data_IF_010635188048
#
_entry.id   IF_010635188048
#
_cell.length_a   1.000
_cell.length_b   1.000
_cell.length_c   1.000
_cell.angle_alpha   90.00
_cell.angle_beta   90.00
_cell.angle_gamma   90.00
#
_symmetry.space_group_name_H-M   'P 1'
#
loop_
_entity.id
_entity.type
_entity.pdbx_description
1 polymer ?
#
# COMPACT_ATOMS: atom_id res chain seq x y z
N UNK A 1 -9.22 -6.20 21.38
CA UNK A 1 -7.53 -6.44 20.87
C UNK A 1 -7.81 -6.81 19.22
N UNK A 2 -6.15 -6.30 18.40
CA UNK A 2 -6.31 -6.74 16.79
C UNK A 2 -5.80 -8.17 16.70
N UNK A 3 -6.07 -9.10 16.22
CA UNK A 3 -4.85 -10.32 16.34
C UNK A 3 -3.63 -9.92 15.98
N UNK A 4 -2.63 -10.86 16.63
CA UNK A 4 -1.00 -10.35 16.45
C UNK A 4 -0.68 -10.78 15.59
N UNK A 5 -0.17 -9.70 14.50
CA UNK A 5 0.37 -9.95 13.44
C UNK A 5 -0.57 -9.56 11.56
N UNK A 6 -1.64 -8.40 12.47
CA UNK A 6 -2.33 -8.22 10.83
C UNK A 6 -1.74 -7.41 9.57
N UNK A 7 -1.59 -7.62 8.56
CA UNK A 7 -1.06 -7.74 7.26
C UNK A 7 -2.07 -6.66 6.36
N UNK A 8 -2.05 -5.62 5.96
CA UNK A 8 -2.16 -5.11 4.99
C UNK A 8 -1.73 -4.64 3.73
N UNK A 9 -2.39 -4.79 2.41
CA UNK A 9 -1.49 -4.12 1.24
C UNK A 9 -2.36 -3.80 0.79
N UNK A 10 -2.54 -2.23 0.36
CA UNK A 10 -3.50 -1.01 0.02
C UNK A 10 -3.44 -1.44 -1.78
N UNK A 11 -4.11 -1.45 -2.23
CA UNK A 11 -4.18 -1.32 -3.53
C UNK A 11 -4.39 -0.04 -4.31
N UNK A 12 -5.14 0.26 -5.31
CA UNK A 12 -5.06 1.78 -5.77
C UNK A 12 -6.17 1.92 -5.29
N UNK A 13 -6.54 3.17 -4.79
CA UNK A 13 -7.56 3.95 -4.56
C UNK A 13 -6.91 5.82 -4.46
N UNK A 14 -7.68 6.33 -3.44
CA UNK A 14 -8.05 7.86 -3.97
C UNK A 14 -6.72 8.47 -3.53
N UNK A 15 -6.25 9.67 -5.05
CA UNK A 15 -4.88 10.03 -4.63
C UNK A 15 -5.29 10.87 -3.44
N UNK A 16 -3.87 11.43 -3.10
CA UNK A 16 -4.10 12.04 -1.57
C UNK A 16 -3.22 11.32 -0.56
N UNK A 17 -3.62 11.97 0.70
CA UNK A 17 -2.93 11.81 1.95
C UNK A 17 -3.40 10.72 2.86
N UNK A 18 -4.81 10.28 2.41
CA UNK A 18 -5.44 9.39 2.92
C UNK A 18 -5.26 7.98 3.21
N UNK A 19 -4.55 7.35 2.20
CA UNK A 19 -3.80 6.16 2.71
C UNK A 19 -2.71 5.80 4.01
N UNK A 20 -1.57 7.33 3.54
CA UNK A 20 -0.80 7.39 4.38
C UNK A 20 -1.32 8.02 5.70
N UNK A 21 -2.33 8.46 5.86
CA UNK A 21 -2.79 8.89 7.28
C UNK A 21 -3.53 7.38 8.10
N UNK A 22 -4.14 6.33 7.31
CA UNK A 22 -4.44 5.06 7.23
C UNK A 22 -3.39 3.84 7.96
N UNK A 23 -2.52 4.20 7.03
CA UNK A 23 -1.31 3.50 6.90
C UNK A 23 -0.51 4.14 8.87
N UNK A 24 -0.62 4.88 8.91
CA UNK A 24 0.04 5.44 10.56
C UNK A 24 -1.12 4.65 11.32
N UNK A 25 -2.05 5.28 11.70
CA UNK A 25 -3.12 4.75 12.43
C UNK A 25 -3.06 2.98 12.22
N UNK A 26 -3.45 2.23 11.18
CA UNK A 26 -2.73 1.03 11.14
C UNK A 26 -1.31 0.28 11.83
N UNK A 27 -0.50 1.19 11.89
CA UNK A 27 1.45 0.82 12.03
C UNK A 27 1.00 1.43 13.99
N UNK A 28 0.29 2.20 14.04
CA UNK A 28 0.31 2.40 15.44
C UNK A 28 -0.18 0.92 16.04
N UNK A 29 -1.25 0.54 15.74
CA UNK A 29 -2.15 -0.60 16.08
C UNK A 29 -0.76 -1.96 15.87
N UNK A 30 -0.28 -1.66 15.34
CA UNK A 30 0.81 -3.13 15.31
C UNK A 30 0.83 -3.60 14.40
N UNK A 31 0.20 -3.29 13.03
CA UNK A 31 0.15 -3.47 11.98
C UNK A 31 1.35 -3.62 10.63
N UNK A 32 1.15 -4.34 9.97
CA UNK A 32 2.28 -4.18 8.90
C UNK A 32 1.56 -3.40 7.45
N UNK A 33 2.11 -2.48 6.95
CA UNK A 33 0.75 -1.86 5.96
C UNK A 33 2.26 -2.08 4.67
N UNK A 34 1.64 -2.44 4.10
CA UNK A 34 1.95 -2.08 1.99
C UNK A 34 0.98 -0.89 1.09
N UNK A 35 1.87 -0.69 0.55
CA UNK A 35 1.49 -0.34 -0.39
C UNK A 35 1.34 -0.50 -2.14
N UNK A 36 0.70 -0.87 -2.67
CA UNK A 36 1.16 -1.31 -4.49
C UNK A 36 1.06 0.24 -5.32
N UNK A 37 1.65 1.06 -5.90
CA UNK A 37 1.61 1.71 -6.40
C UNK A 37 2.05 1.62 -7.99
N UNK A 38 1.41 1.86 -8.86
CA UNK A 38 1.29 1.65 -10.33
C UNK A 38 1.70 3.14 -11.05
N UNK A 39 1.82 4.33 -10.37
CA UNK A 39 2.02 5.70 -11.10
C UNK A 39 2.50 6.46 -10.17
N UNK A 40 3.31 7.70 -10.38
CA UNK A 40 3.81 8.85 -9.69
C UNK A 40 3.32 9.44 -8.64
N UNK A 41 2.13 9.62 -9.10
CA UNK A 41 1.38 10.01 -7.41
C UNK A 41 1.08 8.82 -6.31
N UNK A 42 1.11 7.81 -7.17
CA UNK A 42 1.08 7.13 -5.57
C UNK A 42 2.34 7.17 -4.32
N UNK A 43 3.80 7.14 -5.65
CA UNK A 43 4.71 7.34 -4.72
C UNK A 43 5.08 8.70 -4.20
N UNK A 44 4.25 9.66 -4.74
CA UNK A 44 4.20 11.06 -4.40
C UNK A 44 3.24 11.57 -2.57
N UNK A 45 2.46 10.76 -2.76
CA UNK A 45 1.55 10.58 -1.49
C UNK A 45 2.14 9.70 -0.46
N UNK A 46 3.19 8.69 -0.90
CA UNK A 46 3.11 8.10 -0.08
C UNK A 46 4.80 8.06 0.43
N UNK A 47 4.79 8.16 1.48
CA UNK A 47 6.09 8.91 2.97
C UNK A 47 6.26 7.92 3.69
N UNK A 48 7.31 6.83 3.83
CA UNK A 48 7.46 5.70 4.65
C UNK A 48 7.69 4.22 4.57
N UNK A 49 7.77 3.40 5.08
CA UNK A 49 7.86 1.84 4.90
C UNK A 49 7.36 1.28 3.93
N UNK A 50 6.99 0.19 2.90
CA UNK A 50 6.26 -0.76 2.55
C UNK A 50 5.68 -0.71 0.76
N UNK A 51 6.42 0.40 0.73
CA UNK A 51 5.88 1.11 -0.55
C UNK A 51 6.61 0.00 -2.06
N UNK A 52 5.51 -0.33 -2.84
CA UNK A 52 5.86 -1.48 -3.74
C UNK A 52 5.76 -1.07 -5.34
N UNK A 53 6.83 -0.44 -5.85
CA UNK A 53 6.59 -0.23 -7.37
C UNK A 53 6.48 -1.23 -8.75
N UNK A 54 5.16 -1.50 -9.39
CA UNK A 54 4.89 -2.46 -10.07
C UNK A 54 5.11 -1.64 -11.35
N UNK A 55 5.62 -2.62 -11.70
CA UNK A 55 6.47 -1.85 -13.51
C UNK A 55 6.22 -3.07 -14.55
N UNK A 56 5.44 -4.06 -13.63
CA UNK A 56 4.83 -5.11 -14.77
C UNK A 56 3.75 -4.69 -15.95
N UNK A 57 3.83 -5.06 -17.16
CA UNK A 57 2.51 -4.75 -17.80
C UNK A 57 1.77 -5.59 -17.79
N UNK A 58 0.46 -4.96 -17.62
CA UNK A 58 -0.63 -5.84 -17.50
C UNK A 58 -0.52 -7.73 -18.36
N UNK A 59 -0.09 -7.44 -19.41
CA UNK A 59 0.07 -8.79 -19.70
C UNK A 59 0.53 -9.50 -18.98
N UNK A 60 1.65 -9.19 -18.55
CA UNK A 60 2.42 -10.16 -17.48
C UNK A 60 1.55 -10.91 -16.16
N UNK A 61 0.64 -10.42 -16.47
CA UNK A 61 -0.79 -11.36 -15.37
C UNK A 61 -1.39 -12.12 -15.87
N UNK A 62 -1.11 -12.58 -16.81
CA UNK A 62 -1.79 -13.45 -17.66
C UNK A 62 -1.10 -14.63 -16.77
N UNK A 63 -2.46 -15.73 -16.10
CA UNK A 63 -1.98 -16.62 -15.52
C UNK A 63 -2.45 -17.70 -16.79
N UNK A 64 -1.32 -18.99 -16.62
CA UNK A 64 -1.99 -20.19 -17.37
C UNK A 64 -3.48 -20.76 -17.33
#
# INVERSE_FOLDING_TARGET
MTSPDRRFLFLQGPHGPWFRDLARHLRAAGAKVWRAGFNLGDRMFWRGPGYIAIHSAAAAWAGD
#
